data_IF_434000508649
#
_entry.id   IF_434000508649
#
_cell.length_a   1.000
_cell.length_b   1.000
_cell.length_c   1.000
_cell.angle_alpha   90.00
_cell.angle_beta   90.00
_cell.angle_gamma   90.00
#
_symmetry.space_group_name_H-M   'P 1'
#
loop_
_entity.id
_entity.type
_entity.pdbx_description
1 polymer ?
#
# COMPACT_ATOMS: atom_id res chain seq x y z
N UNK A 1 -9.84 -40.49 12.04
CA UNK A 1 -10.59 -38.79 12.72
C UNK A 1 -10.10 -38.17 11.57
N UNK A 2 -10.01 -38.07 10.30
CA UNK A 2 -9.16 -36.72 9.38
C UNK A 2 -10.51 -35.65 9.21
N UNK A 3 -9.99 -35.11 10.10
CA UNK A 3 -10.81 -33.50 10.11
C UNK A 3 -10.27 -33.05 8.69
N UNK A 4 -11.30 -32.67 7.71
CA UNK A 4 -11.06 -31.97 6.75
C UNK A 4 -10.68 -30.54 6.59
N UNK A 5 -9.23 -30.23 6.57
CA UNK A 5 -8.71 -29.28 6.91
C UNK A 5 -8.68 -28.17 5.53
N UNK A 6 -9.92 -27.86 5.01
CA UNK A 6 -10.13 -26.74 3.64
C UNK A 6 -11.00 -25.83 3.85
N UNK A 7 -11.41 -25.22 5.51
CA UNK A 7 -11.63 -23.54 5.35
C UNK A 7 -10.49 -23.02 5.29
N UNK A 8 -10.67 -22.11 4.22
CA UNK A 8 -9.94 -21.14 3.10
C UNK A 8 -9.95 -20.42 4.25
N UNK A 9 -8.92 -19.54 5.46
CA UNK A 9 -9.36 -18.83 6.06
C UNK A 9 -9.42 -17.74 5.64
N UNK A 10 -10.42 -16.70 5.60
CA UNK A 10 -10.26 -15.56 4.98
C UNK A 10 -9.73 -14.16 5.60
N UNK A 11 -9.14 -13.55 4.30
CA UNK A 11 -8.34 -11.81 4.99
C UNK A 11 -9.70 -11.40 6.34
N UNK A 12 -10.54 -11.28 6.15
CA UNK A 12 -11.29 -11.02 7.34
C UNK A 12 -11.63 -11.17 8.95
N UNK A 13 -11.51 -12.78 8.53
CA UNK A 13 -11.62 -13.19 9.82
C UNK A 13 -10.24 -13.33 9.95
N UNK A 14 -8.69 -13.23 9.44
CA UNK A 14 -7.71 -13.01 9.73
C UNK A 14 -7.63 -11.78 10.53
N UNK A 15 -8.14 -10.42 10.11
CA UNK A 15 -8.16 -9.28 10.14
C UNK A 15 -9.04 -9.11 11.96
N UNK A 16 -10.08 -9.99 12.03
CA UNK A 16 -11.04 -10.20 13.35
C UNK A 16 -9.87 -10.53 14.26
N UNK A 17 -9.72 -12.02 14.12
CA UNK A 17 -8.65 -12.90 14.84
C UNK A 17 -7.04 -12.23 15.16
N UNK A 18 -6.72 -11.06 14.48
CA UNK A 18 -5.81 -10.43 15.06
C UNK A 18 -5.72 -8.83 15.38
N UNK A 19 -7.02 -8.79 15.82
CA UNK A 19 -7.61 -7.19 16.47
C UNK A 19 -8.04 -7.74 17.74
N UNK A 20 -8.62 -9.15 17.81
CA UNK A 20 -9.17 -9.76 19.37
C UNK A 20 -7.98 -10.58 19.93
N UNK A 21 -6.94 -10.78 19.08
CA UNK A 21 -5.70 -11.25 19.75
C UNK A 21 -4.47 -10.11 20.38
N UNK A 22 -4.78 -8.70 20.46
CA UNK A 22 -3.79 -7.70 20.13
C UNK A 22 -2.47 -8.18 19.42
N UNK A 23 -2.53 -8.30 18.08
CA UNK A 23 -1.65 -8.29 16.87
C UNK A 23 -1.45 -6.41 16.15
N UNK A 24 -3.12 -6.52 15.84
CA UNK A 24 -2.90 -5.02 15.18
C UNK A 24 -4.15 -4.55 15.38
N UNK A 25 -4.31 -3.25 15.32
CA UNK A 25 -5.51 -2.15 15.75
C UNK A 25 -5.28 -1.21 14.36
N UNK A 26 -6.36 -0.63 13.95
CA UNK A 26 -6.22 0.50 13.69
C UNK A 26 -6.06 1.71 14.22
N UNK A 27 -4.94 2.83 14.07
CA UNK A 27 -4.21 3.86 14.81
C UNK A 27 -5.75 4.58 14.73
N UNK A 28 -5.29 5.02 16.39
CA UNK A 28 -6.95 6.31 16.36
C UNK A 28 -8.59 5.43 16.04
N UNK A 29 -8.16 4.46 16.21
CA UNK A 29 -9.43 3.64 16.22
C UNK A 29 -10.94 4.67 17.06
N UNK A 30 -10.68 4.64 18.04
CA UNK A 30 -12.07 5.30 18.89
C UNK A 30 -11.89 7.07 18.11
N UNK A 31 -11.52 7.19 17.53
CA UNK A 31 -11.66 8.93 16.54
C UNK A 31 -11.85 8.41 14.98
N UNK A 32 -12.06 7.55 14.77
CA UNK A 32 -12.57 6.92 13.72
C UNK A 32 -11.40 6.41 12.57
N UNK A 33 -9.99 6.29 13.27
CA UNK A 33 -8.84 6.31 12.39
C UNK A 33 -8.58 6.33 11.13
N UNK A 34 -7.10 6.24 10.79
CA UNK A 34 -6.21 6.65 9.77
C UNK A 34 -5.95 5.30 8.66
N UNK A 35 -6.71 5.80 7.44
CA UNK A 35 -6.67 4.65 6.32
C UNK A 35 -4.69 4.73 6.13
N UNK A 36 -4.03 3.07 6.14
CA UNK A 36 -2.92 3.33 6.26
C UNK A 36 -2.17 3.06 7.24
N UNK A 37 -2.48 3.26 8.66
CA UNK A 37 -2.19 3.42 9.56
C UNK A 37 -1.84 2.79 11.03
N UNK A 38 -1.34 2.01 11.47
CA UNK A 38 -1.65 0.90 12.64
C UNK A 38 -0.95 1.00 13.31
N UNK A 39 -1.61 0.35 15.03
CA UNK A 39 -0.56 0.18 16.21
C UNK A 39 -0.49 -1.61 16.46
N UNK A 40 0.74 -1.99 16.91
CA UNK A 40 0.54 -2.81 17.18
C UNK A 40 0.44 -3.34 18.60
N UNK A 41 -0.49 -4.26 19.49
CA UNK A 41 -0.59 -4.58 20.31
C UNK A 41 0.32 -5.65 20.96
N UNK A 42 0.47 -6.00 22.12
CA UNK A 42 1.24 -6.80 23.01
C UNK A 42 1.75 -7.81 21.98
N UNK A 43 1.16 -9.00 21.74
CA UNK A 43 1.27 -10.22 20.92
C UNK A 43 2.26 -9.50 19.36
N UNK A 44 1.61 -8.62 19.24
CA UNK A 44 2.22 -8.23 17.81
C UNK A 44 3.33 -7.62 17.80
N UNK A 45 3.76 -6.53 19.08
CA UNK A 45 5.03 -6.18 19.29
C UNK A 45 5.97 -7.37 19.49
N UNK A 46 5.59 -8.24 20.22
CA UNK A 46 6.74 -9.34 20.17
C UNK A 46 6.74 -10.01 19.03
N UNK A 47 5.79 -10.49 18.28
CA UNK A 47 5.88 -10.99 17.08
C UNK A 47 6.77 -9.88 15.96
N UNK A 48 6.80 -8.74 16.37
CA UNK A 48 7.29 -7.97 15.08
C UNK A 48 8.63 -7.88 15.61
N UNK A 49 8.81 -7.76 17.07
CA UNK A 49 10.83 -8.38 17.24
C UNK A 49 11.18 -9.12 16.95
N UNK A 50 10.75 -10.47 17.54
CA UNK A 50 10.96 -11.88 16.97
C UNK A 50 11.51 -11.64 15.21
N UNK A 51 10.90 -11.79 14.31
CA UNK A 51 10.62 -11.31 12.97
C UNK A 51 12.45 -10.43 12.90
N UNK A 52 12.08 -9.63 13.44
CA UNK A 52 13.30 -7.89 13.29
C UNK A 52 14.75 -9.05 13.74
N UNK A 53 14.62 -9.72 14.81
CA UNK A 53 15.75 -10.21 15.42
C UNK A 53 16.28 -11.87 14.68
N UNK A 54 15.35 -12.04 14.10
CA UNK A 54 15.90 -13.32 13.30
C UNK A 54 16.21 -12.62 11.63
N UNK A 55 15.51 -11.98 11.58
CA UNK A 55 16.55 -11.38 10.03
C UNK A 55 17.74 -10.73 10.75
N UNK A 56 17.74 -9.65 11.61
CA UNK A 56 19.43 -9.18 12.03
C UNK A 56 20.11 -10.36 12.20
N UNK A 57 19.87 -11.46 12.96
CA UNK A 57 20.73 -12.70 13.05
C UNK A 57 21.90 -12.70 11.84
N UNK A 58 20.18 -13.30 10.87
CA UNK A 58 20.60 -13.81 10.15
C UNK A 58 21.43 -13.21 8.71
N UNK A 59 20.92 -11.85 8.32
CA UNK A 59 21.55 -11.36 7.70
C UNK A 59 22.70 -10.45 7.90
N UNK A 60 23.06 -9.95 8.89
CA UNK A 60 24.01 -8.87 9.48
C UNK A 60 25.16 -9.46 10.64
N UNK A 61 24.60 -10.69 11.47
CA UNK A 61 25.59 -11.19 12.22
C UNK A 61 26.01 -12.22 12.04
N UNK A 62 25.66 -13.53 11.09
CA UNK A 62 25.58 -14.32 10.48
C UNK A 62 26.63 -14.40 9.10
N UNK A 63 26.72 -13.39 8.69
CA UNK A 63 27.47 -13.06 7.26
C UNK A 63 27.89 -12.08 7.62
N UNK A 64 30.03 -11.76 6.84
CA UNK A 64 30.96 -10.88 7.43
C UNK A 64 30.60 -10.07 5.91
N UNK A 65 29.80 -10.13 5.15
CA UNK A 65 29.56 -9.02 3.92
C UNK A 65 28.44 -8.15 4.06
N UNK A 66 27.84 -7.84 5.08
CA UNK A 66 27.10 -6.60 5.42
C UNK A 66 26.85 -6.26 7.05
N UNK A 67 27.24 -5.31 6.60
CA UNK A 67 27.29 -3.60 7.66
C UNK A 67 25.76 -3.31 8.50
N UNK A 68 25.65 -3.13 9.67
CA UNK A 68 24.74 -2.78 10.57
C UNK A 68 25.17 -1.12 10.50
N UNK A 69 23.80 -0.99 10.24
CA UNK A 69 23.71 0.97 10.31
C UNK A 69 22.44 1.47 10.70
N UNK A 70 22.37 2.22 11.28
CA UNK A 70 21.05 2.81 11.93
C UNK A 70 21.00 4.78 11.56
N UNK A 71 20.36 4.76 10.76
CA UNK A 71 20.09 6.24 10.25
C UNK A 71 18.85 7.10 10.29
N UNK A 72 19.24 8.48 10.48
CA UNK A 72 17.73 9.16 10.59
C UNK A 72 16.73 9.26 9.62
N UNK A 73 15.29 9.57 9.90
CA UNK A 73 13.86 9.47 8.78
C UNK A 73 14.29 10.48 7.85
N UNK A 74 14.93 11.65 8.50
CA UNK A 74 14.58 13.01 8.01
C UNK A 74 15.86 13.23 8.05
N UNK A 75 15.58 13.45 6.36
CA UNK A 75 17.10 13.65 5.36
C UNK A 75 17.08 15.30 5.03
N UNK A 76 18.14 15.53 4.54
CA UNK A 76 18.27 17.08 3.86
C UNK A 76 17.44 16.29 2.22
N UNK A 77 16.64 17.81 1.47
CA UNK A 77 16.17 17.34 0.76
C UNK A 77 16.78 16.90 -0.85
N UNK A 78 18.01 17.54 -1.26
CA UNK A 78 19.03 17.23 -1.87
C UNK A 78 19.56 15.71 -2.51
N UNK A 79 18.91 14.80 -1.17
CA UNK A 79 19.15 13.59 -0.69
C UNK A 79 18.25 12.53 -2.12
N UNK A 80 16.90 13.20 -1.64
CA UNK A 80 15.91 12.76 -2.39
C UNK A 80 15.71 13.26 -4.03
N UNK A 81 16.29 14.45 -4.40
CA UNK A 81 16.90 14.85 -5.22
C UNK A 81 17.85 13.97 -5.86
N UNK A 82 19.24 13.75 -5.67
CA UNK A 82 19.85 12.70 -6.04
C UNK A 82 19.93 11.84 -5.90
N UNK A 83 19.05 10.95 -5.42
CA UNK A 83 18.50 9.37 -5.73
C UNK A 83 17.58 9.49 -6.64
N UNK A 84 17.16 10.46 -7.31
CA UNK A 84 15.72 10.57 -8.28
C UNK A 84 13.93 10.59 -7.51
N UNK A 85 14.09 10.14 -6.68
CA UNK A 85 12.80 10.00 -5.16
C UNK A 85 12.05 11.48 -5.97
N UNK A 86 12.22 12.89 -5.76
CA UNK A 86 11.70 13.62 -6.28
C UNK A 86 10.43 13.63 -7.38
N UNK A 87 11.20 13.04 -8.31
CA UNK A 87 10.94 12.85 -10.13
C UNK A 87 10.34 11.59 -10.23
N UNK A 88 10.48 10.43 -9.27
CA UNK A 88 9.53 9.12 -10.06
C UNK A 88 9.37 8.87 -8.49
N UNK A 89 9.28 8.75 -7.83
CA UNK A 89 8.22 8.31 -6.63
C UNK A 89 7.35 8.93 -6.55
N UNK A 90 5.87 8.47 -7.79
CA UNK A 90 5.15 9.23 -7.17
C UNK A 90 4.03 8.21 -8.12
N UNK A 91 2.66 7.92 -7.73
CA UNK A 91 1.92 6.75 -8.28
C UNK A 91 0.95 7.75 -9.45
N UNK A 92 0.39 7.32 -10.25
CA UNK A 92 -0.28 8.10 -10.95
C UNK A 92 -1.81 7.85 -10.84
N UNK A 93 -2.47 9.15 -10.52
CA UNK A 93 -3.61 9.39 -10.25
C UNK A 93 -4.54 9.53 -11.08
N UNK A 94 -6.03 9.27 -11.17
CA UNK A 94 -7.30 9.37 -11.64
C UNK A 94 -8.05 9.96 -10.34
N UNK A 95 -8.67 11.11 -11.28
CA UNK A 95 -9.14 12.59 -10.46
C UNK A 95 -10.59 12.79 -11.19
N UNK A 96 -11.98 12.46 -10.36
CA UNK A 96 -12.89 12.66 -10.97
C UNK A 96 -13.37 14.04 -11.56
N UNK A 97 -13.44 14.19 -13.10
CA UNK A 97 -14.00 15.51 -13.36
C UNK A 97 -14.90 16.38 -12.83
N UNK A 98 -16.14 15.59 -11.88
CA UNK A 98 -17.12 16.31 -11.42
C UNK A 98 -16.46 16.66 -10.11
N UNK A 99 -16.21 18.30 -9.88
CA UNK A 99 -15.50 18.99 -8.44
C UNK A 99 -16.51 18.33 -7.29
N UNK A 100 -17.61 18.01 -7.26
CA UNK A 100 -18.46 17.69 -5.99
C UNK A 100 -18.69 16.59 -5.62
N UNK A 101 -18.01 15.53 -6.68
CA UNK A 101 -17.18 13.95 -6.16
C UNK A 101 -16.49 14.06 -5.64
N UNK A 102 -15.22 14.43 -5.96
CA UNK A 102 -13.93 14.67 -5.22
C UNK A 102 -13.48 12.96 -5.12
N UNK A 103 -13.80 12.31 -6.12
CA UNK A 103 -13.50 10.92 -6.38
C UNK A 103 -12.25 11.13 -6.34
N UNK A 104 -10.80 10.19 -6.40
CA UNK A 104 -9.99 10.42 -6.54
C UNK A 104 -9.10 8.91 -6.43
N UNK A 105 -8.60 7.93 -6.81
CA UNK A 105 -8.05 6.59 -6.70
C UNK A 105 -6.44 6.41 -7.57
N UNK A 106 -5.75 5.74 -7.29
CA UNK A 106 -4.19 5.15 -8.10
C UNK A 106 -4.95 4.53 -9.18
N UNK A 107 -4.56 5.02 -10.25
CA UNK A 107 -5.38 4.64 -11.88
C UNK A 107 -4.40 3.00 -12.15
N UNK A 108 -3.85 2.64 -11.61
CA UNK A 108 -3.48 1.12 -11.92
C UNK A 108 -4.32 0.28 -10.78
N UNK A 109 -4.43 0.58 -9.76
CA UNK A 109 -5.09 -0.46 -8.94
C UNK A 109 -6.52 -0.25 -9.43
N UNK A 110 -7.07 0.86 -10.03
CA UNK A 110 -8.34 1.23 -10.38
C UNK A 110 -8.83 -0.01 -11.76
N UNK A 111 -7.42 0.17 -12.58
CA UNK A 111 -7.55 -0.43 -14.19
C UNK A 111 -7.21 -1.75 -13.98
N UNK A 112 -6.26 -2.03 -12.55
CA UNK A 112 -6.39 -3.78 -12.65
C UNK A 112 -7.69 -4.07 -12.00
N UNK A 113 -8.65 -3.72 -11.29
CA UNK A 113 -10.37 -4.07 -10.67
C UNK A 113 -10.47 -3.85 -11.70
N UNK A 114 -11.03 -3.55 -13.14
CA UNK A 114 -11.62 -3.23 -14.15
C UNK A 114 -11.29 -3.71 -14.91
N UNK A 115 -10.24 -3.90 -15.46
CA UNK A 115 -9.69 -4.77 -17.03
C UNK A 115 -8.83 -6.07 -16.60
N UNK A 116 -8.68 -6.56 -15.00
CA UNK A 116 -7.88 -7.95 -14.91
C UNK A 116 -6.19 -7.40 -14.92
N UNK A 117 -5.87 -6.24 -15.72
CA UNK A 117 -4.57 -5.85 -16.41
C UNK A 117 -3.80 -5.11 -15.67
N UNK A 118 -2.39 -5.93 -15.08
CA UNK A 118 -1.45 -4.65 -14.79
C UNK A 118 -1.38 -3.55 -15.46
N UNK A 119 -0.76 -2.47 -15.00
CA UNK A 119 -0.41 -1.54 -16.18
C UNK A 119 0.73 -0.72 -14.86
N UNK A 120 1.29 -1.60 -14.34
CA UNK A 120 2.54 -0.48 -13.23
C UNK A 120 3.43 -0.45 -13.80
N UNK A 121 4.09 0.45 -14.03
CA UNK A 121 5.00 1.65 -14.59
C UNK A 121 5.04 1.94 -16.01
N UNK A 122 3.59 1.95 -16.34
CA UNK A 122 3.37 2.64 -17.60
C UNK A 122 3.46 4.24 -17.67
N UNK A 123 3.66 4.91 -18.70
CA UNK A 123 3.94 6.71 -17.86
C UNK A 123 2.35 7.06 -18.49
N UNK A 124 2.31 8.02 -17.98
CA UNK A 124 0.84 8.76 -17.79
C UNK A 124 0.43 8.72 -18.89
N UNK A 125 0.64 8.90 -20.15
CA UNK A 125 -0.03 9.13 -21.60
C UNK A 125 -0.75 8.13 -22.14
N UNK A 126 0.02 5.99 -21.75
CA UNK A 126 -0.66 5.41 -21.95
C UNK A 126 -1.21 5.31 -21.36
N UNK A 127 -1.18 5.47 -19.87
CA UNK A 127 -2.39 5.06 -18.54
C UNK A 127 -3.76 6.36 -19.32
N UNK A 128 -3.55 7.13 -19.56
CA UNK A 128 -4.34 8.43 -20.41
C UNK A 128 -4.98 7.63 -21.37
N UNK A 129 -4.58 6.86 -22.23
CA UNK A 129 -5.16 5.86 -23.40
C UNK A 129 -6.00 5.43 -23.14
N UNK A 130 -5.63 4.15 -22.55
CA UNK A 130 -6.03 3.01 -21.41
C UNK A 130 -7.83 3.39 -20.90
N UNK A 131 -7.94 4.43 -20.14
CA UNK A 131 -8.94 5.18 -19.69
C UNK A 131 -9.78 5.48 -20.42
N UNK A 132 -9.36 6.32 -21.46
CA UNK A 132 -10.16 6.68 -22.71
C UNK A 132 -10.66 5.80 -23.66
N UNK A 133 -10.00 4.79 -24.33
CA UNK A 133 -10.28 3.42 -24.90
C UNK A 133 -11.35 2.66 -24.25
N UNK A 134 -10.78 2.40 -23.07
CA UNK A 134 -11.89 1.62 -21.98
C UNK A 134 -13.05 2.01 -21.57
N UNK A 135 -12.88 3.91 -22.03
CA UNK A 135 -14.49 4.89 -21.29
C UNK A 135 -14.40 5.01 -20.13
N UNK A 136 -13.16 4.09 -19.19
CA UNK A 136 -13.59 4.09 -18.27
C UNK A 136 -14.09 5.62 -17.14
N UNK A 137 -14.97 5.19 -16.61
CA UNK A 137 -15.87 6.20 -15.62
C UNK A 137 -15.87 6.48 -14.24
N UNK A 138 -16.08 7.25 -13.46
CA UNK A 138 -15.79 7.45 -11.95
C UNK A 138 -16.96 6.55 -11.77
N UNK A 139 -16.79 5.78 -10.86
CA UNK A 139 -17.87 4.96 -9.97
C UNK A 139 -18.94 5.36 -9.29
N UNK A 140 -18.86 6.72 -8.90
CA UNK A 140 -19.70 7.17 -7.82
C UNK A 140 -20.56 8.35 -8.91
N UNK A 141 -20.25 9.30 -9.76
CA UNK A 141 -21.15 9.86 -10.59
C UNK A 141 -21.37 9.52 -11.87
N UNK A 142 -20.40 8.62 -12.43
CA UNK A 142 -20.42 8.24 -13.81
C UNK A 142 -19.90 9.51 -14.62
N UNK A 143 -19.02 10.50 -14.17
CA UNK A 143 -18.28 11.24 -15.16
C UNK A 143 -16.79 11.07 -14.91
N UNK A 144 -16.77 11.37 -16.39
CA UNK A 144 -15.25 11.13 -17.15
C UNK A 144 -13.92 11.67 -15.76
N UNK A 145 -12.73 11.23 -16.01
CA UNK A 145 -11.33 11.57 -15.18
C UNK A 145 -10.66 12.51 -16.17
N UNK A 146 -10.55 13.65 -15.01
CA UNK A 146 -9.49 14.23 -15.22
C UNK A 146 -7.93 13.94 -16.14
N UNK A 147 -7.14 14.58 -16.78
CA UNK A 147 -5.74 13.89 -16.50
C UNK A 147 -5.10 13.45 -15.60
N UNK A 148 -4.70 11.98 -15.84
CA UNK A 148 -3.73 11.99 -15.57
C UNK A 148 -2.85 12.44 -14.81
N UNK A 149 -2.44 12.37 -13.76
CA UNK A 149 -1.10 13.08 -12.70
C UNK A 149 -0.47 12.38 -11.32
N UNK A 150 0.83 12.58 -11.25
CA UNK A 150 1.44 12.12 -10.65
C UNK A 150 1.53 12.88 -9.03
#
# INVERSE_FOLDING_TARGET
>A
MEQNRKDKFGIEELAIFCKKKGFVYKTSEIYGGIAGFYDFGPLGVELKNNVKRLLWKRFVQDREDIVGIDGAIISHPKVWQASGHVESFADLMLECSNSKCGFKTRADAFIEEKLGTSVEGLPADEIQGIVKDNSLKCPLCNSDFEEVSA
#
